data_IF_163495492027
#
_entry.id   IF_163495492027
#
_cell.length_a   1.000
_cell.length_b   1.000
_cell.length_c   1.000
_cell.angle_alpha   90.00
_cell.angle_beta   90.00
_cell.angle_gamma   90.00
#
_symmetry.space_group_name_H-M   'P 1'
#
loop_
_entity.id
_entity.type
_entity.pdbx_description
1 polymer ?
#
# COMPACT_ATOMS: atom_id res chain seq x y z
N UNK A 1 -7.31 53.40 -46.84
CA UNK A 1 -7.77 53.15 -45.34
C UNK A 1 -8.00 51.90 -45.12
N UNK A 2 -8.01 50.96 -43.57
CA UNK A 2 -8.47 50.19 -43.08
C UNK A 2 -7.70 48.56 -43.57
N UNK A 3 -7.06 48.10 -43.51
CA UNK A 3 -6.30 46.67 -43.05
C UNK A 3 -6.91 46.02 -42.42
N UNK A 4 -7.52 44.60 -42.50
CA UNK A 4 -7.79 44.12 -41.78
C UNK A 4 -7.99 42.36 -41.80
N UNK A 5 -6.33 42.69 -40.49
CA UNK A 5 -6.15 41.49 -40.14
C UNK A 5 -7.00 40.52 -39.33
N UNK A 6 -7.58 39.38 -39.88
CA UNK A 6 -7.89 38.20 -39.09
C UNK A 6 -7.10 37.63 -37.98
N UNK A 7 -7.69 37.90 -36.58
CA UNK A 7 -6.48 36.59 -35.98
C UNK A 7 -6.99 35.65 -35.59
N UNK A 8 -6.25 34.66 -36.54
CA UNK A 8 -6.19 33.31 -36.19
C UNK A 8 -6.39 32.68 -34.72
N UNK A 9 -7.59 32.76 -34.34
CA UNK A 9 -8.11 32.02 -32.45
C UNK A 9 -6.94 30.89 -32.34
N UNK A 10 -6.31 29.76 -32.58
CA UNK A 10 -5.82 28.67 -32.17
C UNK A 10 -6.30 28.42 -30.69
N UNK A 11 -7.52 27.69 -30.70
CA UNK A 11 -7.76 27.13 -29.37
C UNK A 11 -6.88 25.90 -28.80
N UNK A 12 -6.07 26.37 -28.21
CA UNK A 12 -5.33 25.20 -27.29
C UNK A 12 -6.68 24.00 -26.82
N UNK A 13 -6.61 23.01 -27.27
CA UNK A 13 -7.17 21.84 -26.50
C UNK A 13 -5.80 21.30 -25.79
N UNK A 14 -5.92 21.72 -24.73
CA UNK A 14 -5.31 21.46 -23.18
C UNK A 14 -6.08 20.20 -22.88
N UNK A 15 -5.72 19.15 -23.07
CA UNK A 15 -6.18 17.96 -22.79
C UNK A 15 -5.79 17.63 -21.23
N UNK A 16 -6.87 18.21 -20.24
CA UNK A 16 -6.82 18.19 -19.01
C UNK A 16 -6.99 16.36 -18.80
N UNK A 17 -5.85 15.68 -18.65
CA UNK A 17 -5.91 14.54 -18.44
C UNK A 17 -6.24 14.48 -16.86
N UNK A 18 -7.65 14.12 -16.99
CA UNK A 18 -8.14 13.68 -15.19
C UNK A 18 -7.81 12.83 -15.32
N UNK A 19 -6.38 12.42 -14.07
CA UNK A 19 -6.14 11.64 -13.31
C UNK A 19 -7.39 10.90 -12.52
N UNK A 20 -8.03 9.87 -13.37
CA UNK A 20 -8.77 9.42 -12.08
C UNK A 20 -8.28 8.61 -11.21
N UNK A 21 -8.48 9.40 -9.89
CA UNK A 21 -7.76 8.81 -8.48
C UNK A 21 -8.66 8.00 -7.81
N UNK A 22 -8.40 6.70 -7.58
CA UNK A 22 -9.06 6.13 -7.07
C UNK A 22 -9.02 6.86 -5.57
N UNK A 23 -10.35 7.50 -4.62
CA UNK A 23 -10.61 8.45 -4.21
C UNK A 23 -10.52 7.24 -2.49
N UNK A 24 -9.66 7.40 -1.67
CA UNK A 24 -9.87 6.76 -0.37
C UNK A 24 -10.94 8.21 0.03
N UNK A 25 -11.76 7.31 0.87
CA UNK A 25 -12.51 8.20 1.72
C UNK A 25 -11.68 7.78 2.91
N UNK A 26 -11.10 8.78 3.31
CA UNK A 26 -10.06 9.02 4.70
C UNK A 26 -11.22 9.04 5.26
N UNK A 27 -11.78 8.18 6.19
CA UNK A 27 -13.11 8.04 7.09
C UNK A 27 -12.47 7.51 7.99
N UNK A 28 -11.62 7.23 8.17
CA UNK A 28 -10.67 6.06 9.52
C UNK A 28 -9.51 6.68 10.14
N UNK A 29 -9.61 6.94 11.10
CA UNK A 29 -8.42 7.00 12.11
C UNK A 29 -7.05 6.30 12.49
N UNK A 30 -7.87 5.26 12.43
CA UNK A 30 -7.21 3.55 12.64
C UNK A 30 -6.55 3.02 11.32
N UNK A 31 -7.37 3.29 10.16
CA UNK A 31 -6.18 2.34 8.95
C UNK A 31 -6.35 3.20 7.98
N UNK A 32 -5.47 2.58 6.99
CA UNK A 32 -5.46 2.96 5.87
C UNK A 32 -5.55 1.65 4.61
N UNK A 33 -6.70 2.29 3.10
CA UNK A 33 -7.07 1.16 2.40
C UNK A 33 -6.10 1.76 1.37
N UNK A 34 -5.62 1.00 0.24
CA UNK A 34 -5.40 1.56 -1.03
C UNK A 34 -5.96 0.26 -2.12
N UNK A 35 -6.51 0.44 -3.55
CA UNK A 35 -6.79 0.21 -4.21
C UNK A 35 -5.92 0.21 -5.55
N UNK A 36 -5.44 -0.73 -6.50
CA UNK A 36 -4.69 -1.31 -7.43
C UNK A 36 -5.44 -1.50 -8.56
N UNK A 37 -6.02 -1.15 -10.09
CA UNK A 37 -7.18 -1.83 -10.48
C UNK A 37 -6.03 -2.15 -11.72
N UNK A 38 -5.79 -3.57 -11.84
CA UNK A 38 -5.14 -3.86 -13.16
C UNK A 38 -6.13 -4.85 -14.35
N UNK A 39 -5.59 -5.38 -14.87
CA UNK A 39 -6.80 -5.63 -16.40
C UNK A 39 -7.41 -7.07 -15.54
N UNK A 40 -8.69 -6.75 -15.53
CA UNK A 40 -9.42 -8.01 -14.69
C UNK A 40 -9.78 -7.85 -13.39
N UNK A 41 -8.59 -7.73 -12.21
CA UNK A 41 -8.12 -7.68 -11.04
C UNK A 41 -8.72 -6.40 -10.31
N UNK A 42 -9.00 -6.17 -8.87
CA UNK A 42 -8.39 -4.93 -7.92
C UNK A 42 -7.87 -5.86 -7.36
N UNK A 43 -6.51 -4.93 -6.95
CA UNK A 43 -5.95 -5.45 -6.11
C UNK A 43 -5.98 -4.38 -4.96
N UNK A 44 -6.37 -4.81 -3.43
CA UNK A 44 -6.18 -4.30 -2.27
C UNK A 44 -5.48 -4.92 -1.39
N UNK A 45 -4.80 -3.05 -0.26
CA UNK A 45 -3.93 -3.55 0.27
C UNK A 45 -4.67 -2.23 1.18
N UNK A 46 -4.39 -2.68 2.43
CA UNK A 46 -4.49 -1.80 4.01
C UNK A 46 -3.44 -2.10 4.93
N UNK A 47 -3.67 -1.06 5.95
CA UNK A 47 -2.46 -1.24 7.10
C UNK A 47 -3.55 -0.61 7.97
N UNK A 48 -2.97 -0.96 9.29
CA UNK A 48 -3.20 -0.65 10.41
C UNK A 48 -2.39 1.27 10.67
N UNK A 49 -2.74 2.14 11.19
CA UNK A 49 -1.67 3.74 11.27
C UNK A 49 -0.59 3.48 12.39
N UNK A 50 -1.16 2.22 13.84
CA UNK A 50 -0.21 2.31 14.81
C UNK A 50 -0.12 0.62 15.32
N UNK A 51 0.62 0.57 16.55
CA UNK A 51 0.64 -0.65 16.45
C UNK A 51 0.07 -0.98 17.59
N UNK A 52 -0.77 -0.47 18.03
CA UNK A 52 -2.01 -0.67 19.00
C UNK A 52 -3.25 -1.81 18.06
N UNK A 53 -3.66 -0.58 16.93
CA UNK A 53 -4.88 -1.18 15.65
C UNK A 53 -4.01 -2.77 15.57
N UNK A 54 -2.67 -2.99 14.99
CA UNK A 54 -1.87 -3.71 14.19
C UNK A 54 -1.86 -4.99 15.38
N UNK A 55 -1.84 -4.54 16.84
CA UNK A 55 -1.90 -5.90 17.51
C UNK A 55 -3.23 -6.54 17.76
N UNK A 56 -4.36 -5.89 17.74
CA UNK A 56 -5.66 -5.92 17.99
C UNK A 56 -5.76 -6.74 16.70
N UNK A 57 -5.68 -6.10 15.13
CA UNK A 57 -6.01 -6.73 14.20
C UNK A 57 -5.21 -8.24 13.96
N UNK A 58 -4.08 -8.38 14.34
CA UNK A 58 -3.10 -9.69 14.47
C UNK A 58 -4.13 -10.87 15.23
N UNK A 59 -4.45 -10.47 15.75
CA UNK A 59 -5.25 -11.25 17.42
C UNK A 59 -6.32 -11.83 16.06
N UNK A 60 -7.66 -10.76 16.11
CA UNK A 60 -9.05 -10.83 15.70
C UNK A 60 -8.90 -11.09 13.87
N UNK A 61 -8.45 -10.27 13.33
CA UNK A 61 -8.40 -10.50 11.95
C UNK A 61 -8.42 -8.80 11.41
N UNK A 62 -8.96 -8.89 10.11
CA UNK A 62 -10.06 -8.21 9.35
C UNK A 62 -11.02 -9.10 8.34
N UNK A 63 -12.14 -8.13 8.47
CA UNK A 63 -13.09 -8.46 7.16
C UNK A 63 -13.28 -7.30 6.53
N UNK A 64 -13.09 -7.79 4.97
CA UNK A 64 -13.54 -6.91 4.10
C UNK A 64 -15.07 -7.08 3.17
N UNK A 65 -15.38 -6.24 2.80
CA UNK A 65 -16.51 -6.23 2.06
C UNK A 65 -16.75 -5.32 1.11
N UNK A 66 -17.54 -6.00 -0.13
CA UNK A 66 -17.43 -5.05 -1.21
C UNK A 66 -19.17 -4.85 -1.59
N UNK A 67 -19.65 -4.11 -2.22
CA UNK A 67 -20.56 -3.51 -2.70
C UNK A 67 -20.54 -3.18 -4.23
N UNK A 68 -21.26 -3.67 -5.23
CA UNK A 68 -21.39 -3.35 -6.32
C UNK A 68 -22.91 -2.08 -6.56
N UNK A 69 -22.26 -1.10 -7.69
CA UNK A 69 -22.76 0.02 -7.91
C UNK A 69 -23.02 0.06 -9.12
N UNK A 70 -24.18 -0.15 -9.50
CA UNK A 70 -23.90 0.05 -11.60
C UNK A 70 -23.44 1.02 -11.69
N UNK A 71 -22.90 1.34 -12.87
CA UNK A 71 -22.22 2.62 -13.30
C UNK A 71 -23.52 3.93 -14.20
N UNK A 72 -25.14 3.20 -13.95
CA UNK A 72 -26.21 3.92 -14.08
C UNK A 72 -26.49 4.80 -12.60
N UNK A 73 -26.17 4.25 -11.74
CA UNK A 73 -26.10 5.46 -10.65
C UNK A 73 -25.04 6.64 -10.73
N UNK A 74 -25.86 7.94 -11.09
CA UNK A 74 -24.49 8.86 -11.29
C UNK A 74 -23.82 8.69 -9.85
N UNK A 75 -24.44 9.40 -8.72
CA UNK A 75 -23.97 9.18 -7.75
C UNK A 75 -23.60 8.27 -6.42
N UNK A 76 -22.54 8.03 -5.93
CA UNK A 76 -22.24 7.37 -5.30
C UNK A 76 -23.36 7.60 -3.57
N UNK A 77 -23.91 6.73 -2.93
CA UNK A 77 -24.96 7.41 -1.87
C UNK A 77 -23.81 8.34 -1.16
N UNK A 78 -24.14 9.15 0.35
CA UNK A 78 -23.61 9.46 0.95
C UNK A 78 -23.48 9.29 2.25
N UNK A 79 -24.38 8.16 2.27
CA UNK A 79 -24.78 7.30 3.31
C UNK A 79 -24.80 5.49 3.60
N UNK A 80 -23.71 4.99 3.42
CA UNK A 80 -22.98 3.70 3.82
C UNK A 80 -24.00 2.53 4.35
N UNK A 81 -24.20 2.93 5.17
CA UNK A 81 -25.24 2.20 6.21
C UNK A 81 -26.29 1.33 5.28
N UNK A 82 -26.88 1.89 4.03
CA UNK A 82 -27.82 1.30 3.49
C UNK A 82 -27.36 0.40 2.57
N UNK A 83 -25.99 0.27 2.06
CA UNK A 83 -25.98 -0.70 0.72
C UNK A 83 -25.11 -1.72 0.92
N UNK A 84 -26.07 -2.80 0.29
CA UNK A 84 -25.92 -4.43 0.44
C UNK A 84 -24.00 -4.60 0.54
N UNK A 85 -23.72 -4.44 1.35
CA UNK A 85 -22.10 -5.20 1.58
C UNK A 85 -22.40 -6.32 1.36
N UNK A 86 -21.83 -7.71 0.49
CA UNK A 86 -20.98 -8.85 0.44
C UNK A 86 -19.76 -9.02 1.18
N UNK A 87 -19.61 -9.65 1.75
CA UNK A 87 -18.68 -10.32 2.62
C UNK A 87 -17.54 -11.26 1.78
N UNK A 88 -16.04 -10.27 1.48
CA UNK A 88 -15.02 -11.19 0.27
C UNK A 88 -14.52 -12.51 1.07
N UNK A 89 -14.15 -11.92 2.84
CA UNK A 89 -13.34 -12.50 3.35
C UNK A 89 -13.03 -12.00 4.77
N UNK A 90 -12.09 -12.82 5.45
CA UNK A 90 -11.98 -12.81 6.77
C UNK A 90 -10.47 -12.73 6.16
N UNK A 91 -9.55 -11.95 7.29
CA UNK A 91 -7.89 -12.01 7.00
C UNK A 91 -7.00 -11.94 8.26
N UNK A 92 -6.44 -12.97 8.24
CA UNK A 92 -5.38 -13.40 9.08
C UNK A 92 -3.83 -13.29 9.11
N UNK A 93 -3.01 -13.12 9.83
CA UNK A 93 -1.82 -13.33 10.18
C UNK A 93 -1.72 -14.92 9.71
N UNK A 94 -0.56 -14.96 8.50
CA UNK A 94 -0.34 -16.44 8.85
C UNK A 94 0.27 -17.23 9.82
N UNK A 95 0.02 -18.00 10.39
CA UNK A 95 0.92 -18.96 11.82
C UNK A 95 2.24 -18.95 10.71
N UNK A 96 3.20 -19.16 12.07
CA UNK A 96 4.65 -19.84 11.97
C UNK A 96 4.39 -20.56 10.90
N UNK A 97 3.63 -22.13 10.97
CA UNK A 97 3.73 -23.20 10.32
C UNK A 97 3.31 -22.66 8.87
N UNK A 98 1.98 -21.94 8.28
CA UNK A 98 1.80 -21.39 7.29
C UNK A 98 2.75 -20.63 6.63
N UNK A 99 3.56 -19.82 7.00
CA UNK A 99 4.52 -18.70 6.48
C UNK A 99 5.74 -20.04 6.25
N UNK A 100 6.09 -20.83 7.08
CA UNK A 100 6.80 -21.65 6.20
C UNK A 100 6.74 -22.72 5.36
N UNK A 101 5.71 -23.06 5.03
CA UNK A 101 4.98 -23.76 3.92
C UNK A 101 3.90 -22.95 2.93
N UNK A 102 4.24 -22.16 2.97
CA UNK A 102 3.16 -21.09 2.19
C UNK A 102 3.97 -19.91 1.43
N UNK A 103 5.10 -19.45 1.85
CA UNK A 103 5.94 -18.70 1.27
C UNK A 103 7.16 -19.00 1.52
N UNK A 104 8.46 -18.29 0.31
CA UNK A 104 9.50 -18.06 -0.32
C UNK A 104 10.39 -18.00 1.29
N UNK A 105 11.10 -18.74 2.05
CA UNK A 105 11.98 -18.25 3.42
C UNK A 105 13.40 -17.95 2.98
N UNK A 106 13.61 -18.08 1.78
CA UNK A 106 14.86 -16.66 0.95
C UNK A 106 14.25 -15.64 1.19
N UNK A 107 13.19 -15.08 1.08
CA UNK A 107 13.04 -13.59 0.47
C UNK A 107 13.08 -13.11 1.99
N UNK A 108 13.90 -12.44 2.12
CA UNK A 108 13.80 -11.31 3.32
C UNK A 108 12.55 -10.48 3.69
N UNK A 109 12.34 -9.75 3.05
CA UNK A 109 10.38 -9.81 3.02
C UNK A 109 9.54 -10.98 4.04
N UNK A 110 9.54 -12.29 3.54
CA UNK A 110 8.77 -12.95 3.88
C UNK A 110 9.42 -13.33 6.02
N UNK A 111 10.52 -13.21 6.14
CA UNK A 111 11.35 -13.32 7.28
C UNK A 111 11.19 -12.30 7.88
N UNK A 112 11.26 -11.00 7.24
CA UNK A 112 10.86 -9.64 8.09
C UNK A 112 9.82 -9.41 8.91
N UNK A 113 8.56 -9.76 7.77
CA UNK A 113 7.10 -9.91 7.73
C UNK A 113 6.45 -11.24 9.60
N UNK A 114 7.05 -12.30 9.21
CA UNK A 114 7.40 -13.28 10.24
C UNK A 114 7.98 -12.87 11.49
N UNK A 115 8.94 -12.32 11.41
CA UNK A 115 10.21 -11.84 12.72
C UNK A 115 9.10 -10.71 13.85
N UNK A 116 8.52 -9.79 12.55
CA UNK A 116 8.06 -8.64 13.21
C UNK A 116 6.35 -9.43 13.96
N UNK A 117 5.91 -10.33 13.75
CA UNK A 117 4.87 -10.73 14.49
C UNK A 117 5.19 -11.61 15.79
N UNK A 118 6.19 -12.40 15.21
CA UNK A 118 6.48 -13.68 16.04
C UNK A 118 7.49 -13.71 16.97
N UNK A 119 8.93 -12.58 16.42
CA UNK A 119 10.18 -12.76 17.09
C UNK A 119 9.86 -12.57 18.44
N UNK A 120 10.53 -12.89 19.40
CA UNK A 120 10.58 -12.78 20.73
C UNK A 120 10.84 -11.53 20.92
N UNK A 121 10.68 -10.70 21.90
CA UNK A 121 11.57 -9.58 22.44
C UNK A 121 12.81 -9.68 23.27
N UNK A 122 13.83 -9.34 22.99
CA UNK A 122 14.93 -9.55 23.40
C UNK A 122 15.38 -8.73 24.57
N UNK A 123 14.58 -8.18 25.10
CA UNK A 123 14.82 -6.97 26.04
C UNK A 123 15.04 -7.60 27.25
N UNK A 124 16.22 -7.17 28.12
CA UNK A 124 16.77 -7.08 29.18
C UNK A 124 16.75 -6.12 29.55
N UNK A 125 15.79 -5.61 30.76
CA UNK A 125 15.67 -4.28 31.62
C UNK A 125 17.27 -4.43 32.25
N UNK A 126 18.01 -3.32 32.26
CA UNK A 126 19.31 -2.68 32.48
C UNK A 126 18.79 -2.37 34.02
N UNK A 127 19.94 -3.45 34.94
CA UNK A 127 19.43 -3.52 36.62
C UNK A 127 19.84 -1.94 37.16
N UNK A 128 18.72 -1.42 37.63
CA UNK A 128 18.88 0.45 38.31
C UNK A 128 18.44 1.34 36.61
N UNK A 129 17.16 0.80 35.86
CA UNK A 129 17.24 1.71 35.02
C UNK A 129 15.25 1.92 35.41
N UNK A 130 15.32 3.13 35.76
CA UNK A 130 13.57 3.51 36.63
C UNK A 130 12.55 2.79 35.41
N UNK A 131 11.09 2.65 35.93
CA UNK A 131 10.36 1.89 35.18
C UNK A 131 10.16 3.25 33.55
N UNK A 132 10.12 4.07 33.47
CA UNK A 132 10.12 4.67 32.50
C UNK A 132 10.82 4.19 31.29
N UNK A 133 12.14 3.97 31.90
CA UNK A 133 13.16 3.63 30.86
C UNK A 133 12.64 2.25 29.84
N UNK A 134 12.34 1.41 30.77
CA UNK A 134 11.66 0.27 30.20
C UNK A 134 10.47 0.08 29.22
N UNK A 135 9.71 1.27 30.02
CA UNK A 135 8.75 1.26 29.05
C UNK A 135 8.69 2.67 27.80
N UNK A 136 9.99 3.03 27.73
CA UNK A 136 10.17 3.83 26.40
C UNK A 136 10.65 2.86 25.35
N UNK A 137 11.62 1.76 25.65
CA UNK A 137 12.35 1.01 24.63
C UNK A 137 11.44 -0.40 24.65
N UNK A 138 10.77 -0.61 24.95
CA UNK A 138 9.61 -1.39 24.59
C UNK A 138 8.74 -0.89 23.60
N UNK A 139 7.92 0.88 23.83
CA UNK A 139 7.40 1.24 23.15
C UNK A 139 8.21 0.91 21.68
N UNK A 140 9.08 1.76 21.91
CA UNK A 140 10.13 1.85 20.41
C UNK A 140 10.02 0.09 19.54
N UNK A 141 10.24 -1.01 20.31
CA UNK A 141 10.54 -2.09 19.98
C UNK A 141 9.47 -2.43 19.35
N UNK A 142 7.89 -2.05 20.05
CA UNK A 142 6.83 -2.11 19.03
C UNK A 142 6.28 -1.66 17.88
N UNK A 143 6.92 -0.18 17.70
CA UNK A 143 6.46 0.73 16.67
C UNK A 143 7.66 0.29 15.56
N UNK A 144 8.88 -0.69 15.99
CA UNK A 144 9.83 -1.21 14.98
C UNK A 144 9.09 -1.93 14.23
N UNK A 145 9.15 -3.25 15.19
CA UNK A 145 8.11 -4.17 14.60
C UNK A 145 6.76 -3.96 13.45
N UNK A 146 5.83 -2.62 14.10
CA UNK A 146 4.30 -2.71 12.89
C UNK A 146 5.33 -1.86 11.74
N UNK A 147 5.99 -1.23 12.02
CA UNK A 147 7.03 -0.48 10.80
C UNK A 147 7.55 -1.00 9.80
N UNK A 148 8.71 -2.33 10.14
CA UNK A 148 8.83 -3.23 9.48
C UNK A 148 8.10 -4.26 8.85
N UNK A 149 6.66 -4.64 9.73
CA UNK A 149 6.08 -5.55 9.05
C UNK A 149 5.49 -4.90 7.87
N UNK A 150 5.11 -3.81 7.91
CA UNK A 150 4.06 -2.99 6.98
C UNK A 150 5.42 -2.49 5.84
N UNK A 151 6.82 -2.41 5.89
CA UNK A 151 7.89 -2.15 4.78
C UNK A 151 7.57 -3.56 4.63
N UNK A 152 7.85 -5.20 5.07
CA UNK A 152 7.92 -6.23 4.66
C UNK A 152 6.42 -6.38 3.52
N UNK A 153 5.39 -5.61 3.79
CA UNK A 153 4.19 -6.02 2.87
C UNK A 153 4.12 -4.96 1.76
N UNK A 154 5.06 -3.92 1.63
CA UNK A 154 4.99 -3.36 0.62
C UNK A 154 6.47 -3.66 -0.56
N UNK A 155 6.91 -4.56 0.19
CA UNK A 155 8.02 -4.80 -0.69
C UNK A 155 7.86 -5.90 -1.50
N UNK A 156 6.89 -6.97 -0.41
CA UNK A 156 6.58 -8.40 -1.89
C UNK A 156 5.26 -9.00 -0.97
N UNK A 157 4.54 -8.89 -2.31
CA UNK A 157 2.94 -9.50 -2.20
C UNK A 157 2.65 -10.89 -1.03
N UNK A 158 3.41 -11.84 -1.44
CA UNK A 158 3.45 -13.00 -0.10
C UNK A 158 3.64 -12.55 1.24
N UNK A 159 4.33 -11.64 1.04
CA UNK A 159 4.39 -10.82 2.70
C UNK A 159 3.02 -10.49 3.07
N UNK A 160 2.81 -9.47 2.46
CA UNK A 160 1.45 -8.62 2.41
C UNK A 160 0.40 -9.60 2.60
N UNK A 161 -0.04 -10.80 2.05
CA UNK A 161 -0.79 -11.72 2.44
C UNK A 161 -0.49 -13.04 3.48
N UNK A 162 0.94 -12.39 3.86
CA UNK A 162 0.82 -13.60 5.28
C UNK A 162 0.97 -13.14 6.19
N UNK A 163 0.30 -11.56 6.26
CA UNK A 163 0.16 -9.95 7.11
C UNK A 163 -0.86 -10.25 7.27
N UNK A 164 -1.85 -10.41 6.19
CA UNK A 164 -3.42 -10.27 6.13
C UNK A 164 -3.78 -9.37 5.33
N UNK A 165 -3.07 -8.22 4.55
CA UNK A 165 -2.92 -7.25 4.33
C UNK A 165 -2.54 -6.74 3.20
N UNK A 166 -3.76 -7.80 1.96
CA UNK A 166 -3.65 -8.20 0.81
C UNK A 166 -4.67 -9.14 0.31
N UNK A 167 -5.61 -8.49 -0.51
CA UNK A 167 -6.51 -9.55 -0.95
C UNK A 167 -6.68 -8.90 -2.53
N UNK A 168 -6.61 -9.88 -3.44
CA UNK A 168 -6.70 -9.46 -4.89
C UNK A 168 -8.13 -9.46 -5.39
N UNK A 169 -9.26 -9.08 -6.07
CA UNK A 169 -10.57 -9.43 -6.17
C UNK A 169 -10.89 -9.60 -7.79
N UNK A 170 -10.96 -10.84 -8.02
CA UNK A 170 -11.36 -11.00 -9.44
C UNK A 170 -12.48 -11.22 -10.23
N UNK A 171 -13.39 -11.03 -9.26
CA UNK A 171 -14.99 -10.95 -9.57
C UNK A 171 -15.55 -9.51 -9.93
N UNK A 172 -14.93 -9.32 -10.39
CA UNK A 172 -15.57 -7.77 -11.29
C UNK A 172 -15.84 -7.48 -12.17
N UNK A 173 -16.82 -6.72 -12.72
CA UNK A 173 -17.23 -6.10 -13.66
C UNK A 173 -16.74 -4.59 -14.63
N UNK A 174 -16.54 -4.15 -15.33
CA UNK A 174 -16.33 -2.91 -16.07
C UNK A 174 -17.41 -2.06 -16.03
N UNK A 175 -18.40 -2.79 -15.65
CA UNK A 175 -20.14 -2.10 -16.03
C UNK A 175 -20.49 -1.48 -14.44
N UNK A 176 -19.58 -2.26 -13.60
CA UNK A 176 -19.68 -1.43 -12.08
C UNK A 176 -18.89 -0.93 -11.67
N UNK A 177 -19.20 0.43 -10.43
CA UNK A 177 -17.86 0.81 -9.65
C UNK A 177 -18.24 -0.10 -8.02
N UNK A 178 -17.43 -0.20 -7.28
CA UNK A 178 -17.21 -0.85 -5.97
C UNK A 178 -16.43 -0.53 -5.13
N UNK A 179 -17.30 -0.32 -4.41
CA UNK A 179 -16.59 -0.02 -2.77
C UNK A 179 -16.48 -1.01 -2.04
N UNK A 180 -15.14 -0.90 -1.49
CA UNK A 180 -14.63 -1.91 -0.67
C UNK A 180 -14.40 -1.34 0.30
N UNK A 181 -14.88 -2.02 1.90
CA UNK A 181 -14.77 -1.38 3.35
C UNK A 181 -14.00 -2.45 3.91
N UNK A 182 -13.18 -2.22 4.44
CA UNK A 182 -12.25 -2.89 5.38
C UNK A 182 -12.27 -2.37 6.85
N UNK A 183 -12.47 -3.47 7.89
CA UNK A 183 -12.40 -3.05 9.54
C UNK A 183 -11.95 -4.32 10.10
N UNK A 184 -11.41 -4.30 12.04
CA UNK A 184 -11.29 -5.22 12.34
C UNK A 184 -12.69 -6.15 12.73
N UNK A 185 -12.05 -7.18 13.01
CA UNK A 185 -13.12 -8.37 13.51
C UNK A 185 -13.33 -7.52 14.98
N UNK A 186 -14.09 -7.37 15.61
CA UNK A 186 -14.61 -7.12 16.86
C UNK A 186 -14.03 -7.83 17.87
N UNK A 187 -13.57 -7.68 19.23
CA UNK A 187 -13.47 -8.57 19.96
C UNK A 187 -14.51 -9.10 20.59
N UNK A 188 -15.70 -8.49 20.80
CA UNK A 188 -16.47 -8.42 21.34
C UNK A 188 -18.08 -7.81 20.44
N UNK A 189 -19.49 -8.93 20.68
CA UNK A 189 -20.71 -8.58 19.93
C UNK A 189 -21.18 -6.93 20.31
N UNK A 190 -21.36 -6.11 19.35
CA UNK A 190 -21.56 -4.88 19.36
C UNK A 190 -21.28 -3.52 19.33
N UNK A 191 -19.94 -4.12 19.77
CA UNK A 191 -18.70 -2.92 18.99
C UNK A 191 -18.42 -2.38 18.12
N UNK A 192 -18.96 -0.66 17.45
CA UNK A 192 -18.46 -0.32 16.49
C UNK A 192 -16.82 -0.17 16.28
N UNK A 193 -16.44 -0.82 15.26
CA UNK A 193 -14.88 -1.09 14.85
C UNK A 193 -14.55 0.57 13.91
N UNK A 194 -13.79 1.28 13.79
CA UNK A 194 -13.39 1.88 12.75
C UNK A 194 -13.34 1.55 11.32
N UNK A 195 -13.77 2.41 10.45
CA UNK A 195 -13.61 1.31 9.10
C UNK A 195 -13.32 2.40 8.14
N UNK A 196 -12.45 1.69 7.68
CA UNK A 196 -11.92 2.73 6.01
C UNK A 196 -13.13 1.83 4.77
N UNK A 197 -12.77 3.36 4.00
CA UNK A 197 -13.26 2.77 2.86
C UNK A 197 -12.31 3.20 1.48
N UNK A 198 -12.62 2.34 0.46
CA UNK A 198 -12.37 2.93 -1.12
C UNK A 198 -13.19 2.82 -2.13
N UNK A 199 -13.12 3.30 -3.07
CA UNK A 199 -13.96 3.29 -4.34
C UNK A 199 -13.22 3.24 -5.74
N UNK A 200 -13.28 1.88 -6.46
CA UNK A 200 -12.87 1.77 -7.52
C UNK A 200 -13.88 2.00 -9.11
N UNK A 201 -13.38 1.95 -10.21
CA UNK A 201 -13.94 1.88 -11.73
C UNK A 201 -13.08 1.04 -12.11
N UNK A 202 -13.33 -0.29 -12.46
CA UNK A 202 -12.61 -1.20 -13.02
C UNK A 202 -12.14 -0.83 -14.62
N UNK A 203 -12.89 0.18 -15.01
CA UNK A 203 -12.62 0.43 -16.34
C UNK A 203 -11.44 1.36 -16.21
N UNK A 204 -11.24 2.28 -14.80
CA UNK A 204 -9.65 3.04 -15.26
C UNK A 204 -8.89 2.27 -14.34
N UNK A 205 -8.26 1.54 -15.63
CA UNK A 205 -6.95 0.92 -14.77
C UNK A 205 -5.57 1.66 -14.56
N UNK A 206 -5.43 1.75 -13.29
CA UNK A 206 -4.31 1.98 -12.42
C UNK A 206 -3.26 2.55 -13.34
N UNK A 207 -2.56 3.83 -13.96
CA UNK A 207 -1.18 3.98 -14.30
C UNK A 207 -0.50 3.84 -13.09
N UNK A 208 0.22 2.84 -13.67
CA UNK A 208 1.85 2.57 -12.86
C UNK A 208 2.78 3.76 -12.78
N UNK A 209 2.85 4.44 -11.64
CA UNK A 209 4.19 5.35 -11.59
C UNK A 209 5.18 5.13 -12.11
N UNK A 210 6.01 6.01 -12.70
CA UNK A 210 7.46 5.72 -13.13
C UNK A 210 8.45 7.05 -11.93
N UNK A 211 9.49 6.68 -11.91
CA UNK A 211 10.26 7.27 -11.37
C UNK A 211 10.50 8.76 -12.04
N UNK A 212 10.21 9.65 -11.14
CA UNK A 212 10.40 10.99 -11.69
C UNK A 212 11.93 11.67 -11.34
N UNK A 213 12.17 12.86 -11.66
CA UNK A 213 13.44 13.49 -12.09
C UNK A 213 14.83 12.38 -12.28
N UNK A 214 14.85 11.16 -12.60
CA UNK A 214 16.24 10.46 -12.77
C UNK A 214 17.42 11.36 -13.54
N UNK A 215 18.46 11.53 -12.90
CA UNK A 215 19.47 12.20 -13.74
C UNK A 215 20.83 11.37 -13.34
N UNK A 216 21.36 11.14 -13.95
CA UNK A 216 22.81 10.32 -14.40
C UNK A 216 24.12 11.72 -14.42
N UNK A 217 24.75 11.49 -13.97
CA UNK A 217 25.94 11.84 -13.73
C UNK A 217 27.22 11.47 -14.43
N UNK A 218 27.99 11.17 -15.13
CA UNK A 218 28.90 10.29 -15.68
C UNK A 218 30.53 10.84 -15.04
N UNK A 219 31.16 10.19 -14.41
CA UNK A 219 32.44 10.42 -13.76
C UNK A 219 33.57 9.37 -13.71
N UNK A 220 34.59 9.89 -13.29
CA UNK A 220 35.83 8.76 -13.72
C UNK A 220 35.17 7.26 -13.24
N UNK A 221 35.14 6.06 -14.53
CA UNK A 221 35.18 4.90 -14.25
C UNK A 221 34.07 4.55 -13.58
N UNK A 222 32.82 5.61 -13.48
CA UNK A 222 31.77 5.47 -12.75
C UNK A 222 30.79 6.50 -13.25
N UNK A 223 29.31 5.76 -13.09
CA UNK A 223 28.14 6.97 -12.93
C UNK A 223 27.30 6.57 -12.20
N UNK A 224 26.76 7.72 -11.52
CA UNK A 224 25.93 8.08 -10.39
C UNK A 224 25.00 8.40 -10.99
N UNK A 225 23.91 7.55 -10.04
CA UNK A 225 22.20 7.98 -11.27
C UNK A 225 21.30 7.94 -9.35
N UNK A 226 21.14 9.60 -9.72
CA UNK A 226 20.05 10.18 -8.80
C UNK A 226 18.44 10.17 -9.33
N UNK A 227 17.72 10.64 -7.77
CA UNK A 227 16.25 10.56 -8.11
C UNK A 227 15.59 11.21 -7.27
N UNK A 228 14.87 12.57 -7.60
CA UNK A 228 14.45 13.03 -6.43
C UNK A 228 13.16 12.25 -5.14
N UNK A 229 13.67 12.39 -4.02
CA UNK A 229 13.16 11.88 -2.95
C UNK A 229 11.81 13.02 -2.84
N UNK A 230 11.35 14.00 -3.09
CA UNK A 230 10.25 14.53 -2.69
C UNK A 230 9.01 13.97 -3.67
N UNK A 231 9.53 13.99 -5.23
CA UNK A 231 8.90 13.80 -5.87
C UNK A 231 8.40 12.48 -5.90
N UNK A 232 9.01 11.53 -5.79
CA UNK A 232 8.64 10.00 -5.57
C UNK A 232 8.11 9.35 -3.72
N UNK A 233 8.31 10.07 -3.32
CA UNK A 233 7.75 9.65 -1.70
C UNK A 233 6.54 9.11 -1.42
N UNK A 234 5.24 9.16 -2.32
CA UNK A 234 4.01 8.61 -1.84
C UNK A 234 3.71 7.89 -2.79
N UNK A 235 4.61 7.38 -3.94
CA UNK A 235 4.44 6.61 -5.05
C UNK A 235 5.25 5.36 -5.08
N UNK A 236 6.40 5.23 -4.33
CA UNK A 236 6.93 3.84 -3.81
C UNK A 236 8.24 4.07 -2.89
N UNK A 237 7.65 3.00 -1.73
CA UNK A 237 8.63 2.59 -0.80
C UNK A 237 9.55 2.49 -1.19
N UNK A 238 10.46 1.69 -2.05
CA UNK A 238 11.91 1.22 -2.49
C UNK A 238 12.35 0.97 -3.56
N UNK A 239 13.76 1.10 -3.85
CA UNK A 239 14.03 1.01 -5.23
C UNK A 239 15.00 -0.31 -5.98
N UNK A 240 15.06 -1.10 -6.75
CA UNK A 240 15.76 -1.68 -7.57
C UNK A 240 16.40 -0.95 -8.59
N UNK A 241 17.50 -0.86 -8.55
CA UNK A 241 18.54 -0.02 -9.75
C UNK A 241 19.41 -1.45 -10.12
N UNK A 242 19.15 -1.47 -11.51
CA UNK A 242 19.37 -2.86 -12.67
C UNK A 242 19.87 -2.36 -13.67
N UNK A 243 21.21 -2.35 -14.21
CA UNK A 243 22.18 -2.12 -15.22
C UNK A 243 21.72 -3.11 -16.41
N UNK A 244 21.76 -2.58 -17.45
CA UNK A 244 22.05 -3.52 -19.03
C UNK A 244 23.00 -2.83 -19.74
N UNK A 245 23.92 -3.55 -20.44
CA UNK A 245 25.02 -3.43 -21.56
C UNK A 245 24.27 -3.84 -22.79
N UNK A 246 23.44 -4.18 -23.07
CA UNK A 246 22.64 -4.92 -24.24
C UNK A 246 21.38 -3.84 -24.96
N UNK A 247 21.20 -2.42 -24.55
CA UNK A 247 20.79 -1.60 -25.11
C UNK A 247 19.31 -1.88 -24.17
N UNK A 248 19.56 -2.34 -22.78
CA UNK A 248 17.51 -3.31 -22.31
C UNK A 248 17.44 -3.79 -22.68
N UNK A 249 17.77 -4.98 -22.89
CA UNK A 249 17.23 -6.51 -23.68
C UNK A 249 17.09 -7.15 -22.32
N UNK A 250 18.78 -7.09 -21.80
CA UNK A 250 19.01 -7.85 -20.57
C UNK A 250 19.49 -6.83 -19.05
N UNK A 251 18.80 -7.34 -17.96
CA UNK A 251 19.02 -6.43 -17.13
C UNK A 251 19.56 -6.95 -15.71
N UNK A 252 20.69 -6.86 -15.17
CA UNK A 252 21.43 -7.31 -14.18
C UNK A 252 20.94 -6.35 -12.59
N UNK A 253 20.47 -6.98 -11.93
CA UNK A 253 20.12 -6.42 -10.78
C UNK A 253 21.81 -5.87 -9.82
N UNK A 254 21.89 -4.33 -9.38
CA UNK A 254 22.79 -3.95 -8.79
C UNK A 254 23.14 -4.23 -7.50
N UNK A 255 21.92 -3.95 -6.88
CA UNK A 255 21.44 -3.63 -5.62
C UNK A 255 21.08 -5.41 -4.85
N UNK A 256 21.63 -5.85 -3.66
CA UNK A 256 21.32 -7.03 -3.22
C UNK A 256 19.47 -6.56 -2.32
N UNK A 257 19.64 -5.71 -1.51
CA UNK A 257 18.34 -5.18 -0.93
C UNK A 257 17.59 -3.93 -1.64
N UNK A 258 16.46 -3.87 -1.74
CA UNK A 258 15.88 -2.21 -2.02
C UNK A 258 16.71 -0.81 -1.31
N UNK A 259 17.00 -0.29 -2.24
CA UNK A 259 17.45 1.34 -1.57
C UNK A 259 16.07 2.00 -1.21
N UNK A 260 16.23 2.52 0.16
CA UNK A 260 15.02 3.25 0.81
C UNK A 260 15.63 4.25 0.77
N UNK A 261 14.60 5.61 0.72
CA UNK A 261 14.77 6.92 1.71
C UNK A 261 15.38 6.37 3.13
N UNK A 262 16.49 7.30 3.62
CA UNK A 262 16.00 7.61 4.97
C UNK A 262 14.85 8.14 5.68
N UNK A 263 14.71 7.62 6.70
CA UNK A 263 13.52 8.22 7.65
C UNK A 263 14.05 9.18 8.17
N UNK A 264 14.06 10.59 8.01
CA UNK A 264 14.73 11.83 8.57
C UNK A 264 13.66 12.56 8.48
#
# INVERSE_FOLDING_TARGET
MKKIILPLVAFLLTAIAVTAQNVPLDSSENYAIAARINEGAVTLRWGPRDYGVWRLANQNGYILERAALPKSVEKVPADFSKIPFQKLGAFRPYTLKEWKSRTDTTQIANVTAAQALYGKANYKPVAGGGGMGALREQSMEQNMRHAFALYAADLLPQAAEGLGLRFEDKDISKDNRYIYRIFNIPSKKGYVTDTAYVIVDPANITIVPTVKAVFLEEMDSKIKVQWSKVLNRTSFTAYHVEKSLDGGKTFKRLNGAPITFNFG
#
